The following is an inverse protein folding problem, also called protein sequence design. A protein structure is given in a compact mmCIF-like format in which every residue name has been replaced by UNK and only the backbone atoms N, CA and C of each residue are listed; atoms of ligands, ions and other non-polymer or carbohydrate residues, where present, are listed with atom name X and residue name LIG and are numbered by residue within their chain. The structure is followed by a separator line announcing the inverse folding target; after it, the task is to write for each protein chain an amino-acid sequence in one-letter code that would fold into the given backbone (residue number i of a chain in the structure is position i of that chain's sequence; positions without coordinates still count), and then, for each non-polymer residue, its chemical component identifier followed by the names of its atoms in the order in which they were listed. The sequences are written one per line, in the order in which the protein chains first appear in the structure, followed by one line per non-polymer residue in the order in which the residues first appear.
data_IF_812117260329
#
_entry.id   IF_812117260329
#
_cell.length_a   1.000
_cell.length_b   1.000
_cell.length_c   1.000
_cell.angle_alpha   90.00
_cell.angle_beta   90.00
_cell.angle_gamma   90.00
#
_symmetry.space_group_name_H-M   'P 1'
#
loop_
_entity.id
_entity.type
_entity.pdbx_description
1 polymer ?
#
# COMPACT_ATOMS: atom_id res chain seq x y z
N UNK A 1 -11.90 -12.63 6.04
CA UNK A 1 -11.18 -11.65 4.59
C UNK A 1 -11.49 -11.73 3.45
N UNK A 2 -12.05 -10.75 2.74
CA UNK A 2 -12.91 -10.82 1.61
C UNK A 2 -11.96 -11.71 0.45
N UNK A 3 -12.95 -12.50 -0.49
CA UNK A 3 -11.74 -12.62 -1.07
C UNK A 3 -11.82 -13.09 -2.87
N UNK A 4 -12.86 -11.76 -2.61
CA UNK A 4 -13.33 -11.38 -3.55
C UNK A 4 -12.85 -10.08 -4.10
N UNK A 5 -11.42 -10.22 -3.96
CA UNK A 5 -10.35 -8.55 -4.44
C UNK A 5 -10.15 -8.79 -5.46
N UNK A 6 -11.00 -7.95 -6.77
CA UNK A 6 -10.14 -7.94 -8.16
C UNK A 6 -8.76 -7.69 -8.10
N UNK A 7 -8.29 -8.12 -9.62
CA UNK A 7 -6.36 -6.89 -9.94
C UNK A 7 -6.76 -5.65 -9.63
N UNK A 8 -7.70 -5.18 -10.13
CA UNK A 8 -7.35 -3.56 -9.54
C UNK A 8 -7.12 -3.47 -8.31
N UNK A 9 -8.51 -4.41 -7.39
CA UNK A 9 -8.40 -3.60 -6.01
C UNK A 9 -7.18 -4.05 -5.44
N UNK A 10 -6.44 -5.27 -5.75
CA UNK A 10 -5.43 -5.08 -4.99
C UNK A 10 -4.16 -4.21 -5.51
N UNK A 11 -4.26 -4.23 -6.76
CA UNK A 11 -3.21 -3.27 -6.98
C UNK A 11 -3.20 -1.60 -6.50
N UNK A 12 -4.25 -1.60 -6.27
CA UNK A 12 -4.36 0.06 -5.61
C UNK A 12 -3.85 -0.29 -3.99
N UNK A 13 -4.35 -1.46 -3.59
CA UNK A 13 -4.37 -2.03 -2.15
C UNK A 13 -2.64 -1.63 -1.83
N UNK A 14 -2.10 -2.45 -2.69
CA UNK A 14 -0.39 -2.27 -2.98
C UNK A 14 0.05 -1.31 -2.76
N UNK A 15 -0.35 0.15 -4.40
CA UNK A 15 0.17 0.77 -4.34
C UNK A 15 -0.31 1.87 -2.93
N UNK A 16 -1.30 1.85 -2.63
CA UNK A 16 -1.37 2.26 -0.87
C UNK A 16 -0.52 2.43 -0.44
N UNK A 17 -0.41 1.02 0.31
CA UNK A 17 0.82 0.44 1.06
C UNK A 17 1.89 0.94 1.23
N UNK A 18 2.25 0.78 -0.72
CA UNK A 18 3.56 1.10 -0.47
C UNK A 18 3.61 2.44 -0.29
N UNK A 19 3.14 3.47 -0.94
CA UNK A 19 3.27 5.40 -0.67
C UNK A 19 3.36 5.03 1.30
N UNK A 20 2.64 4.36 1.79
CA UNK A 20 2.37 4.77 3.06
C UNK A 20 3.32 4.16 4.05
N UNK A 21 4.11 3.22 3.76
CA UNK A 21 5.06 2.50 3.90
C UNK A 21 6.64 3.79 3.96
N UNK A 22 6.59 4.18 2.66
CA UNK A 22 7.57 4.96 2.36
C UNK A 22 7.66 6.04 2.45
N UNK A 23 6.47 6.66 3.00
CA UNK A 23 6.43 7.54 4.08
C UNK A 23 6.91 7.40 5.26
N UNK A 24 6.36 6.52 5.77
CA UNK A 24 7.09 6.38 7.10
C UNK A 24 8.84 6.19 7.23
N UNK A 25 8.84 5.54 6.16
CA UNK A 25 10.92 5.41 6.18
C UNK A 25 10.85 6.87 6.00
N UNK A 26 10.87 7.73 4.85
CA UNK A 26 10.95 9.05 4.79
C UNK A 26 11.07 9.72 6.21
N UNK A 27 10.14 9.55 6.68
CA UNK A 27 10.03 10.58 8.27
C UNK A 27 10.95 9.77 8.59
N UNK A 28 11.53 8.71 9.07
CA UNK A 28 12.42 7.73 9.85
C UNK A 28 13.73 8.59 9.61
N UNK A 29 13.84 8.05 8.36
CA UNK A 29 15.18 9.00 7.63
C UNK A 29 15.56 10.38 7.90
N UNK A 30 14.52 11.13 7.39
CA UNK A 30 14.64 12.57 7.86
C UNK A 30 15.21 12.94 9.25
#
# INVERSE_FOLDING_TARGET
MPLAVTKHEKMILVVLTALVVLGLIGLLVL
#
